data_IF_865602314974
#
_entry.id   IF_865602314974
#
_cell.length_a   1.000
_cell.length_b   1.000
_cell.length_c   1.000
_cell.angle_alpha   90.00
_cell.angle_beta   90.00
_cell.angle_gamma   90.00
#
_symmetry.space_group_name_H-M   'P 1'
#
loop_
_entity.id
_entity.type
_entity.pdbx_description
1 polymer ?
#
# COMPACT_ATOMS: atom_id res chain seq x y z
N UNK A 1 -2.12 15.51 -20.80
CA UNK A 1 -1.63 14.19 -20.21
C UNK A 1 -1.83 13.30 -21.41
N UNK A 2 -0.59 12.36 -21.78
CA UNK A 2 -0.62 11.30 -22.42
C UNK A 2 -1.71 10.30 -22.87
N UNK A 3 -2.24 9.80 -24.03
CA UNK A 3 -3.37 9.49 -24.96
C UNK A 3 -3.34 7.78 -24.06
N UNK A 4 -2.56 6.76 -23.65
CA UNK A 4 -2.20 5.84 -22.92
C UNK A 4 -2.02 5.89 -21.66
N UNK A 5 -2.09 6.96 -20.83
CA UNK A 5 -2.02 7.47 -19.10
C UNK A 5 -4.04 7.57 -18.96
N UNK A 6 -4.44 8.36 -20.32
CA UNK A 6 -5.72 8.69 -20.25
C UNK A 6 -6.71 7.62 -20.35
N UNK A 7 -6.25 6.21 -20.99
CA UNK A 7 -7.14 5.48 -21.98
C UNK A 7 -6.87 4.45 -20.72
N UNK A 8 -5.80 4.33 -19.92
CA UNK A 8 -5.13 3.59 -18.80
C UNK A 8 -6.12 3.66 -17.48
N UNK A 9 -6.28 5.04 -16.62
CA UNK A 9 -7.06 5.61 -15.93
C UNK A 9 -8.56 5.15 -16.41
N UNK A 10 -9.18 5.59 -17.55
CA UNK A 10 -10.33 5.22 -18.02
C UNK A 10 -11.11 3.32 -17.92
N UNK A 11 -9.55 2.77 -17.95
CA UNK A 11 -10.26 1.08 -18.03
C UNK A 11 -9.46 0.90 -16.45
N UNK A 12 -9.14 1.79 -15.67
CA UNK A 12 -9.12 1.53 -13.95
C UNK A 12 -10.08 2.16 -13.39
N UNK A 13 -11.15 2.77 -14.12
CA UNK A 13 -12.31 3.77 -12.89
C UNK A 13 -13.02 2.85 -12.56
N UNK A 14 -13.29 1.84 -12.95
CA UNK A 14 -14.39 1.03 -12.40
C UNK A 14 -14.13 0.56 -10.98
N UNK A 15 -12.51 0.10 -11.30
CA UNK A 15 -11.72 -0.68 -10.10
C UNK A 15 -11.64 0.13 -9.18
N UNK A 16 -10.59 1.54 -9.78
CA UNK A 16 -10.55 2.60 -8.69
C UNK A 16 -12.05 3.23 -7.79
N UNK A 17 -13.25 3.24 -7.95
CA UNK A 17 -14.32 3.36 -8.04
C UNK A 17 -14.51 2.15 -6.12
N UNK A 18 -14.55 1.26 -7.01
CA UNK A 18 -14.51 -0.39 -6.37
C UNK A 18 -13.80 -0.10 -5.27
N UNK A 19 -12.44 -0.17 -5.56
CA UNK A 19 -11.49 0.20 -4.38
C UNK A 19 -11.87 0.93 -3.13
N UNK A 20 -11.52 2.31 -3.69
CA UNK A 20 -12.17 3.20 -3.03
C UNK A 20 -13.37 3.50 -1.93
N UNK A 21 -14.45 3.06 -2.55
CA UNK A 21 -15.35 2.29 -2.12
C UNK A 21 -15.90 1.29 -0.81
N UNK A 22 -14.73 -0.05 -1.23
CA UNK A 22 -14.47 -0.70 -0.21
C UNK A 22 -13.51 -0.31 0.90
N UNK A 23 -12.42 0.38 0.57
CA UNK A 23 -11.28 0.88 1.91
C UNK A 23 -12.04 1.93 2.17
N UNK A 24 -12.99 2.60 1.41
CA UNK A 24 -14.10 3.60 2.48
C UNK A 24 -14.48 3.22 3.49
N UNK A 25 -15.84 2.15 2.86
CA UNK A 25 -16.50 1.03 3.80
C UNK A 25 -16.19 0.90 4.71
N UNK A 26 -14.66 -0.03 4.60
CA UNK A 26 -14.09 -0.09 6.20
C UNK A 26 -13.48 0.42 7.08
N UNK A 27 -13.22 2.04 6.47
CA UNK A 27 -12.50 2.54 7.21
C UNK A 27 -13.82 3.41 8.13
N UNK A 28 -14.81 3.59 7.14
CA UNK A 28 -15.98 3.88 8.21
C UNK A 28 -16.83 3.06 9.11
N UNK A 29 -16.46 1.54 8.72
CA UNK A 29 -17.07 0.84 9.51
C UNK A 29 -16.06 1.18 10.82
N UNK A 30 -15.03 0.61 10.70
CA UNK A 30 -13.98 0.74 11.93
C UNK A 30 -14.28 2.11 12.75
N UNK A 31 -13.88 3.26 12.10
CA UNK A 31 -14.16 4.87 12.64
C UNK A 31 -15.74 4.89 13.50
N UNK A 32 -16.79 4.13 12.96
CA UNK A 32 -17.92 4.41 13.51
C UNK A 32 -17.78 3.42 14.77
N UNK A 33 -17.30 2.59 15.39
CA UNK A 33 -16.75 2.03 16.44
C UNK A 33 -16.38 3.06 17.50
N UNK A 34 -15.06 3.79 17.16
CA UNK A 34 -14.06 4.29 18.13
C UNK A 34 -15.10 5.15 19.61
N UNK A 35 -16.04 5.90 19.01
CA UNK A 35 -16.77 6.43 20.25
C UNK A 35 -17.42 5.57 21.28
N UNK A 36 -17.60 4.29 21.01
CA UNK A 36 -18.36 3.18 22.20
C UNK A 36 -16.73 2.80 22.54
N UNK A 37 -15.38 2.33 21.29
CA UNK A 37 -14.21 1.98 22.39
C UNK A 37 -13.93 2.89 23.70
N UNK A 38 -13.82 4.23 23.17
CA UNK A 38 -12.98 5.29 23.63
C UNK A 38 -13.68 5.54 25.52
N UNK A 39 -15.05 5.06 25.59
CA UNK A 39 -15.73 5.01 26.51
C UNK A 39 -15.34 3.78 27.73
N UNK A 40 -15.14 3.12 26.91
CA UNK A 40 -15.03 1.37 27.49
C UNK A 40 -13.42 0.87 27.96
N UNK A 41 -12.87 2.07 28.53
CA UNK A 41 -11.24 1.97 28.98
C UNK A 41 -11.25 1.13 29.70
N UNK A 42 -11.88 -0.02 30.71
CA UNK A 42 -11.63 -1.48 31.14
C UNK A 42 -11.30 -2.38 30.53
N UNK A 43 -11.90 -2.99 29.13
CA UNK A 43 -12.05 -3.37 28.21
C UNK A 43 -10.61 -3.19 27.03
N UNK A 44 -10.89 -1.91 26.46
CA UNK A 44 -10.11 -1.22 25.40
C UNK A 44 -8.68 -0.37 25.97
N UNK A 45 -8.54 -0.69 27.00
CA UNK A 45 -7.71 0.29 27.70
C UNK A 45 -5.76 -0.23 27.55
N UNK A 46 -4.96 0.22 27.56
CA UNK A 46 -3.55 -0.14 27.61
C UNK A 46 -3.10 -1.43 28.39
N UNK A 47 -4.12 -1.49 29.91
CA UNK A 47 -3.81 -2.71 30.49
C UNK A 47 -4.42 -4.00 30.94
N UNK A 48 -5.48 -3.60 29.87
CA UNK A 48 -6.43 -4.56 29.13
C UNK A 48 -5.72 -5.07 28.08
N UNK A 49 -5.17 -4.56 27.12
CA UNK A 49 -4.14 -5.05 25.79
C UNK A 49 -3.14 -5.60 26.35
N UNK A 50 -2.40 -5.24 27.54
CA UNK A 50 -1.03 -6.39 28.17
C UNK A 50 -1.23 -7.41 28.40
N UNK A 51 -2.84 -7.77 28.89
CA UNK A 51 -2.80 -9.65 28.73
C UNK A 51 -3.39 -10.15 27.88
N UNK A 52 -2.71 -9.80 26.41
CA UNK A 52 -2.98 -10.67 25.19
C UNK A 52 -1.26 -10.90 24.93
N UNK A 53 -1.31 -12.28 24.66
CA UNK A 53 0.04 -13.27 24.35
C UNK A 53 1.04 -12.01 23.49
N UNK A 54 2.12 -12.29 23.55
CA UNK A 54 3.03 -11.22 23.29
C UNK A 54 3.36 -11.45 22.01
N UNK A 55 3.24 -12.15 20.74
CA UNK A 55 3.02 -12.73 19.62
C UNK A 55 1.77 -11.97 18.93
N UNK A 56 0.92 -11.98 19.44
CA UNK A 56 -0.34 -11.69 19.00
C UNK A 56 -0.36 -10.12 18.76
N UNK A 57 0.01 -9.57 20.23
CA UNK A 57 0.66 -7.95 20.29
C UNK A 57 1.47 -7.12 19.12
N UNK A 58 2.35 -8.06 19.08
CA UNK A 58 3.40 -7.91 18.15
C UNK A 58 2.87 -7.49 16.59
N UNK A 59 2.37 -9.04 15.88
CA UNK A 59 1.66 -8.67 15.02
C UNK A 59 0.65 -7.75 15.03
N UNK A 60 -0.28 -6.96 16.22
CA UNK A 60 -1.20 -6.09 15.83
C UNK A 60 -0.56 -4.71 15.93
N UNK A 61 0.91 -4.89 15.80
CA UNK A 61 1.67 -3.50 16.18
C UNK A 61 1.95 -3.06 17.42
N UNK A 62 2.26 -3.71 18.40
CA UNK A 62 2.02 -3.56 19.82
C UNK A 62 0.72 -2.99 20.63
N UNK A 63 -0.23 -3.21 20.25
CA UNK A 63 -1.45 -2.74 20.43
C UNK A 63 -1.45 -1.92 21.61
N UNK A 64 -1.36 -0.56 20.92
CA UNK A 64 -1.71 0.42 21.65
C UNK A 64 -2.77 1.24 22.13
N UNK A 65 -2.89 1.79 23.68
CA UNK A 65 -3.94 2.36 24.10
C UNK A 65 -5.44 2.55 22.48
N UNK A 66 -6.14 1.72 22.91
CA UNK A 66 -7.47 1.80 21.29
C UNK A 66 -8.41 3.21 22.02
N UNK A 67 -8.20 3.36 22.97
CA UNK A 67 -9.05 4.72 23.56
C UNK A 67 -8.40 5.72 22.96
N UNK A 68 -7.76 5.66 22.83
CA UNK A 68 -7.05 7.02 22.51
C UNK A 68 -7.05 7.22 20.93
N UNK A 69 -7.94 8.71 20.21
CA UNK A 69 -7.38 8.16 18.70
C UNK A 69 -6.14 7.86 17.72
N UNK A 70 -5.07 8.42 18.37
CA UNK A 70 -3.74 8.16 17.74
C UNK A 70 -3.76 6.80 17.77
N UNK A 71 -3.84 6.07 18.93
CA UNK A 71 -3.45 4.75 19.12
C UNK A 71 -4.91 3.80 18.36
N UNK A 72 -5.86 3.98 18.21
CA UNK A 72 -6.97 3.19 17.46
C UNK A 72 -6.98 3.73 16.27
N UNK A 73 -5.90 4.86 15.24
CA UNK A 73 -5.75 4.29 13.91
C UNK A 73 -4.74 3.81 13.46
N UNK A 74 -3.55 4.34 14.50
CA UNK A 74 -2.17 3.24 14.18
C UNK A 74 -2.84 1.72 14.07
N UNK A 75 -3.31 1.02 14.96
CA UNK A 75 -3.67 -0.06 14.77
C UNK A 75 -4.51 -0.52 14.21
N UNK A 76 -5.57 0.11 14.05
CA UNK A 76 -6.82 -0.77 13.34
C UNK A 76 -6.56 0.18 11.79
N UNK A 77 -6.20 0.97 11.04
CA UNK A 77 -6.15 1.67 9.92
C UNK A 77 -4.65 1.48 9.91
N UNK A 78 -3.51 1.67 10.31
CA UNK A 78 -2.33 2.00 9.43
C UNK A 78 -1.57 0.71 9.77
N UNK A 79 -1.82 -0.42 10.81
CA UNK A 79 -0.94 -1.02 11.15
C UNK A 79 -1.35 -2.24 9.92
N UNK A 80 -2.15 -2.99 9.90
CA UNK A 80 -2.36 -3.80 9.01
C UNK A 80 -3.00 -3.84 7.79
N UNK A 81 -4.99 -3.28 8.08
CA UNK A 81 -5.49 -3.49 7.44
C UNK A 81 -6.05 -2.44 5.87
N UNK A 82 -5.18 -1.09 6.91
CA UNK A 82 -4.74 -0.05 5.69
C UNK A 82 -3.84 -0.08 4.15
N UNK A 83 -2.42 -1.00 5.30
CA UNK A 83 -1.60 -1.21 3.88
C UNK A 83 -1.96 -2.35 2.96
N UNK A 84 -1.92 -3.61 3.89
CA UNK A 84 -2.88 -4.65 2.71
C UNK A 84 -3.78 -4.42 2.03
N UNK A 85 -5.06 -3.64 2.04
CA UNK A 85 -5.61 -3.26 0.86
C UNK A 85 -5.24 -2.32 0.12
N UNK A 86 -4.32 -1.45 0.45
CA UNK A 86 -3.14 -0.92 -0.64
C UNK A 86 -2.20 -1.48 -1.26
N UNK A 87 -1.92 -2.24 -0.53
CA UNK A 87 -1.07 -3.75 -1.23
C UNK A 87 -1.94 -4.45 -2.77
N UNK A 88 -3.08 -4.78 -2.24
CA UNK A 88 -3.69 -5.91 -2.93
C UNK A 88 -4.33 -4.69 -3.80
N UNK A 89 -4.68 -3.26 -3.50
CA UNK A 89 -5.31 -2.54 -4.77
C UNK A 89 -4.42 -2.44 -5.44
N UNK A 90 -2.76 -1.82 -5.74
CA UNK A 90 -1.94 -1.45 -5.95
C UNK A 90 -1.26 -2.98 -6.88
N UNK A 91 -1.47 -4.16 -6.63
CA UNK A 91 -0.74 -5.25 -7.14
C UNK A 91 -2.02 -5.70 -8.16
N UNK A 92 -3.20 -5.61 -7.86
CA UNK A 92 -4.15 -5.59 -9.16
C UNK A 92 -3.73 -4.44 -9.79
N UNK A 93 -4.06 -3.20 -9.80
CA UNK A 93 -3.36 -2.49 -11.18
C UNK A 93 -2.20 -2.65 -11.88
N UNK A 94 -1.00 -2.98 -11.26
CA UNK A 94 0.14 -3.27 -11.51
C UNK A 94 0.35 -4.59 -12.27
N UNK A 95 -0.56 -5.10 -11.80
CA UNK A 95 -0.82 -6.78 -12.96
C UNK A 95 -1.83 -6.43 -14.04
N UNK A 96 -2.49 -5.09 -14.34
CA UNK A 96 -3.36 -4.79 -15.30
C UNK A 96 -2.61 -3.50 -16.23
N UNK A 97 -1.08 -3.26 -16.18
CA UNK A 97 -0.29 -2.79 -16.80
C UNK A 97 0.18 -3.31 -18.15
N UNK A 98 0.39 -4.54 -17.76
CA UNK A 98 1.10 -5.80 -18.82
C UNK A 98 1.15 -7.07 -18.24
N UNK A 99 0.94 -7.16 -17.48
CA UNK A 99 0.71 -8.88 -17.26
C UNK A 99 -0.42 -9.74 -18.19
N UNK A 100 -1.36 -9.28 -17.36
CA UNK A 100 -2.54 -9.41 -17.63
C UNK A 100 -3.15 -9.22 -18.87
N UNK A 101 -3.08 -8.07 -19.32
CA UNK A 101 -3.06 -7.94 -21.16
C UNK A 101 -2.55 -8.81 -21.96
N UNK A 102 -1.21 -8.72 -21.29
CA UNK A 102 -0.23 -10.28 -22.11
C UNK A 102 -1.17 -10.99 -22.19
N UNK A 103 -1.31 -11.73 -21.53
CA UNK A 103 -2.20 -13.28 -21.38
C UNK A 103 -3.65 -13.38 -21.48
N UNK A 104 -4.10 -12.16 -21.68
CA UNK A 104 -5.22 -11.84 -22.53
C UNK A 104 -4.72 -11.82 -23.93
N UNK A 105 -3.80 -11.68 -24.87
CA UNK A 105 -3.56 -11.28 -25.58
C UNK A 105 -3.84 -10.09 -26.49
N UNK A 106 -4.32 -9.16 -25.28
CA UNK A 106 -4.60 -7.81 -25.96
C UNK A 106 -3.52 -6.67 -25.63
N UNK A 107 -2.62 -7.18 -25.20
CA UNK A 107 -1.33 -6.52 -25.20
C UNK A 107 -0.98 -6.19 -26.56
N UNK A 108 -0.91 -7.53 -27.24
CA UNK A 108 -0.42 -6.75 -29.20
C UNK A 108 -0.50 -6.17 -29.82
N UNK A 109 -2.01 -5.57 -29.16
CA UNK A 109 -3.05 -4.84 -30.13
C UNK A 109 -2.31 -3.11 -29.55
N UNK A 110 -1.89 -2.80 -28.62
CA UNK A 110 -0.99 -1.64 -27.88
C UNK A 110 0.41 -1.54 -28.43
N UNK A 111 1.18 -3.03 -28.60
CA UNK A 111 2.17 -2.69 -29.51
C UNK A 111 2.39 -2.58 -30.49
N UNK A 112 1.31 -3.00 -31.43
CA UNK A 112 1.02 -2.27 -32.70
C UNK A 112 1.05 -0.64 -33.14
N UNK A 113 0.81 -0.16 -31.98
CA UNK A 113 0.93 1.29 -32.05
C UNK A 113 2.58 1.73 -31.90
N UNK A 114 2.30 3.04 -32.57
CA UNK A 114 3.70 3.68 -33.00
C UNK A 114 4.44 4.04 -31.73
N UNK A 115 4.16 3.46 -30.51
CA UNK A 115 4.75 3.82 -29.38
C UNK A 115 6.27 2.92 -28.84
N UNK A 116 7.02 3.86 -28.72
CA UNK A 116 8.13 3.15 -27.84
C UNK A 116 7.98 2.03 -26.36
N UNK A 117 8.80 1.19 -26.32
CA UNK A 117 8.47 0.17 -25.42
C UNK A 117 8.54 0.42 -24.02
N UNK A 118 9.31 1.66 -23.92
CA UNK A 118 10.29 2.00 -22.11
C UNK A 118 8.57 3.00 -21.98
N UNK A 119 8.29 3.95 -22.64
CA UNK A 119 7.14 4.71 -22.76
C UNK A 119 6.64 4.37 -22.36
N UNK A 120 5.95 2.76 -23.19
CA UNK A 120 4.87 2.33 -22.58
C UNK A 120 4.73 2.02 -21.03
N UNK A 121 5.98 1.06 -20.48
CA UNK A 121 5.88 1.12 -19.47
C UNK A 121 5.90 2.21 -18.91
N UNK A 122 6.36 3.57 -18.79
CA UNK A 122 6.38 4.41 -17.73
C UNK A 122 5.23 4.92 -17.54
N UNK A 123 4.01 5.29 -18.85
CA UNK A 123 2.88 5.95 -19.22
C UNK A 123 2.33 4.66 -18.24
N UNK A 124 2.38 3.28 -18.22
CA UNK A 124 1.46 2.77 -17.67
C UNK A 124 1.72 2.89 -16.26
N UNK A 125 3.22 2.83 -15.98
CA UNK A 125 3.39 3.11 -14.27
C UNK A 125 2.57 4.79 -13.55
N UNK A 126 2.41 5.89 -14.56
CA UNK A 126 2.45 6.48 -14.42
C UNK A 126 0.37 6.50 -13.97
N UNK A 127 -0.24 6.09 -14.86
CA UNK A 127 -1.70 5.70 -14.31
C UNK A 127 -1.73 4.86 -13.07
N UNK A 128 -1.07 4.10 -13.27
CA UNK A 128 -1.03 3.13 -12.12
C UNK A 128 -0.92 4.28 -10.49
N UNK A 129 0.27 5.03 -10.50
CA UNK A 129 0.60 6.15 -9.95
C UNK A 129 -0.35 7.20 -9.33
N UNK A 130 -1.21 7.70 -10.44
CA UNK A 130 -1.94 8.84 -10.28
C UNK A 130 -3.20 7.53 -9.57
N UNK A 131 -3.91 6.37 -10.81
CA UNK A 131 -4.63 6.00 -9.97
C UNK A 131 -4.77 5.92 -8.33
N UNK A 132 -3.68 5.15 -7.89
CA UNK A 132 -3.59 4.86 -6.24
C UNK A 132 -3.70 6.04 -5.48
N UNK A 133 -3.10 7.15 -6.02
CA UNK A 133 -3.05 8.78 -5.16
C UNK A 133 -4.38 8.97 -5.77
N UNK A 134 -5.42 8.85 -6.51
CA UNK A 134 -6.86 9.39 -6.23
C UNK A 134 -7.43 8.35 -5.40
N UNK A 135 -6.91 6.84 -4.96
CA UNK A 135 -7.51 6.41 -4.10
C UNK A 135 -7.18 6.47 -2.45
N UNK A 136 -5.92 7.08 -2.68
CA UNK A 136 -4.95 7.15 -1.13
C UNK A 136 -5.83 8.66 -0.63
N UNK A 137 -6.11 9.61 -1.94
CA UNK A 137 -6.83 11.43 -1.69
C UNK A 137 -7.99 11.04 -1.15
N UNK A 138 -9.16 10.15 -1.58
CA UNK A 138 -10.21 10.33 -1.32
C UNK A 138 -10.73 9.42 0.11
N UNK A 139 -9.77 8.30 0.17
CA UNK A 139 -9.63 7.52 1.61
C UNK A 139 -8.77 8.75 2.94
N UNK A 140 -7.86 9.45 2.60
CA UNK A 140 -7.42 10.49 3.24
C UNK A 140 -8.28 11.16 3.66
N UNK A 141 -9.36 12.17 2.99
CA UNK A 141 -10.27 12.89 3.34
C UNK A 141 -10.96 12.38 4.30
N UNK A 142 -11.64 10.93 3.80
CA UNK A 142 -12.68 10.32 4.05
C UNK A 142 -11.85 9.81 6.04
N UNK A 143 -10.81 9.50 6.14
CA UNK A 143 -10.58 9.21 7.52
C UNK A 143 -10.37 10.95 8.50
N UNK A 144 -9.69 11.74 7.35
CA UNK A 144 -9.53 13.14 8.21
C UNK A 144 -11.02 13.96 8.81
N UNK A 145 -12.13 13.66 8.08
CA UNK A 145 -13.40 13.77 8.39
C UNK A 145 -13.63 13.15 9.52
N UNK A 146 -13.67 11.93 9.44
CA UNK A 146 -14.35 10.81 10.44
C UNK A 146 -13.74 10.93 11.51
N UNK A 147 -12.23 11.57 11.78
CA UNK A 147 -11.36 11.73 12.84
C UNK A 147 -11.55 13.04 13.51
N UNK A 148 -12.33 14.01 12.52
CA UNK A 148 -12.28 14.90 13.65
C UNK A 148 -14.06 15.18 13.67
N UNK A 149 -14.75 14.36 13.33
CA UNK A 149 -16.19 14.05 13.50
C UNK A 149 -16.35 13.35 14.63
N UNK A 150 -15.60 12.68 14.99
CA UNK A 150 -15.29 11.60 16.32
C UNK A 150 -14.86 12.22 17.70
N UNK A 151 -14.00 13.38 17.48
CA UNK A 151 -13.15 14.44 18.24
C UNK A 151 -11.93 13.33 19.09
N UNK A 152 -11.13 12.37 17.69
CA UNK A 152 -10.27 11.73 18.14
C UNK A 152 -8.54 12.44 18.35
N UNK A 153 -9.05 14.02 18.03
CA UNK A 153 -7.87 14.96 18.76
C UNK A 153 -6.58 14.34 17.61
N UNK A 154 -6.24 13.37 16.75
CA UNK A 154 -5.30 13.55 15.92
C UNK A 154 -5.09 15.06 14.61
N UNK A 155 -4.05 15.36 14.64
CA UNK A 155 -3.87 16.23 13.63
C UNK A 155 -3.98 15.37 12.64
N UNK A 156 -4.57 16.15 11.46
CA UNK A 156 -4.44 16.15 10.34
C UNK A 156 -2.73 16.22 9.34
N UNK A 157 -1.98 16.27 9.22
CA UNK A 157 -0.56 16.87 9.36
C UNK A 157 -0.29 15.46 9.28
N UNK A 158 -0.55 14.43 10.42
CA UNK A 158 0.19 12.76 11.24
C UNK A 158 -0.84 12.23 10.26
N UNK A 159 -2.15 12.38 10.09
CA UNK A 159 -3.03 11.77 9.34
C UNK A 159 -2.36 11.84 7.68
N UNK A 160 -2.17 12.47 7.43
CA UNK A 160 -1.11 12.63 5.82
C UNK A 160 -0.31 12.41 5.79
N UNK A 161 0.87 12.00 6.86
CA UNK A 161 1.89 11.24 7.11
C UNK A 161 1.69 10.03 7.11
N UNK A 162 0.51 9.35 7.21
CA UNK A 162 0.39 7.71 7.70
C UNK A 162 -0.01 7.79 6.29
N UNK A 163 -1.33 8.41 5.61
CA UNK A 163 -1.31 7.95 4.15
C UNK A 163 -0.69 8.07 3.24
N UNK A 164 0.40 8.87 3.24
CA UNK A 164 1.44 9.18 2.65
C UNK A 164 2.38 8.06 2.35
N UNK A 165 2.25 7.62 3.77
CA UNK A 165 3.57 6.28 3.51
C UNK A 165 2.64 4.54 2.90
N UNK A 166 1.22 4.69 3.16
CA UNK A 166 0.26 3.56 3.12
C UNK A 166 0.54 4.07 1.68
N UNK A 167 0.13 5.21 0.57
CA UNK A 167 0.10 5.23 -0.69
C UNK A 167 1.99 4.83 -1.14
N UNK A 168 2.59 5.38 -0.75
CA UNK A 168 4.61 4.79 -1.12
C UNK A 168 4.72 3.36 -1.03
N UNK A 169 4.20 2.57 0.05
CA UNK A 169 4.08 0.99 0.27
C UNK A 169 3.30 0.13 -0.64
N UNK A 170 2.09 1.33 -0.92
CA UNK A 170 1.02 0.38 -2.16
C UNK A 170 1.72 0.69 -3.51
N UNK A 171 2.22 1.97 -3.74
CA UNK A 171 2.91 2.24 -4.84
C UNK A 171 3.92 0.80 -5.23
N UNK A 172 5.14 1.22 -3.97
CA UNK A 172 6.17 -0.26 -3.85
C UNK A 172 5.52 -1.30 -4.74
N UNK A 173 4.66 -1.99 -4.29
CA UNK A 173 4.10 -3.04 -4.64
C UNK A 173 3.04 -3.38 -5.60
N UNK A 174 2.70 -2.09 -6.11
CA UNK A 174 2.30 -2.28 -7.34
C UNK A 174 3.27 -1.99 -8.43
N UNK A 175 4.36 -1.67 -8.44
CA UNK A 175 5.70 -1.29 -9.27
C UNK A 175 6.38 -2.78 -9.06
N UNK A 176 6.35 -3.34 -7.65
CA UNK A 176 6.97 -4.61 -8.10
C UNK A 176 6.12 -5.97 -8.95
N UNK A 177 4.52 -6.06 -8.75
CA UNK A 177 3.80 -6.47 -9.77
C UNK A 177 4.04 -6.01 -11.20
N UNK A 178 4.48 -5.08 -11.59
CA UNK A 178 4.60 -4.34 -13.06
C UNK A 178 6.10 -4.72 -13.46
N UNK A 179 7.15 -5.00 -12.56
CA UNK A 179 8.22 -5.48 -12.81
C UNK A 179 8.28 -7.14 -12.77
N UNK A 180 8.13 -7.77 -12.10
CA UNK A 180 7.58 -9.35 -12.46
C UNK A 180 6.70 -9.39 -13.45
N UNK A 181 6.07 -8.30 -13.56
CA UNK A 181 4.76 -8.71 -15.31
C UNK A 181 5.35 -8.45 -16.67
N UNK A 182 6.20 -7.40 -16.43
CA UNK A 182 6.89 -6.92 -17.21
C UNK A 182 7.91 -7.93 -17.84
N UNK A 183 8.86 -8.25 -16.77
CA UNK A 183 9.84 -9.52 -17.03
C UNK A 183 9.24 -11.08 -17.28
N UNK A 184 8.23 -11.46 -16.82
CA UNK A 184 7.47 -12.75 -17.02
C UNK A 184 6.62 -12.73 -17.87
N UNK A 185 5.48 -11.71 -18.34
CA UNK A 185 4.17 -11.82 -18.68
C UNK A 185 3.45 -12.23 -18.22
N UNK A 186 3.53 -13.10 -16.84
CA UNK A 186 2.25 -14.34 -16.11
C UNK A 186 2.40 -13.41 -15.26
N UNK A 187 0.65 -13.08 -14.44
CA UNK A 187 -0.32 -12.38 -13.75
C UNK A 187 0.11 -13.36 -12.36
N UNK A 188 0.47 -14.63 -12.76
CA UNK A 188 0.02 -15.67 -11.69
C UNK A 188 1.55 -15.36 -10.98
N UNK A 189 2.77 -14.86 -11.52
CA UNK A 189 4.62 -15.13 -11.22
C UNK A 189 4.35 -13.89 -10.47
N UNK A 190 3.55 -12.96 -10.68
CA UNK A 190 3.49 -10.90 -10.49
C UNK A 190 2.61 -10.94 -8.83
N UNK A 191 1.19 -11.84 -8.70
CA UNK A 191 0.84 -11.54 -7.73
C UNK A 191 1.58 -13.22 -6.61
N UNK A 192 2.30 -13.84 -7.06
CA UNK A 192 2.89 -14.76 -6.17
C UNK A 192 4.27 -14.12 -5.13
N UNK A 193 4.99 -13.22 -5.97
CA UNK A 193 6.26 -12.81 -6.02
C UNK A 193 5.70 -11.55 -4.92
N UNK A 194 4.34 -10.57 -5.05
CA UNK A 194 3.94 -9.73 -3.92
C UNK A 194 3.43 -10.30 -3.07
N UNK A 195 2.50 -11.16 -3.05
CA UNK A 195 2.51 -11.95 -1.88
C UNK A 195 3.12 -12.42 -1.10
N UNK A 196 4.38 -13.08 -1.64
CA UNK A 196 5.40 -13.60 -0.31
C UNK A 196 6.31 -12.46 -0.27
N UNK A 197 6.73 -11.00 -0.80
CA UNK A 197 7.42 -10.37 -0.13
C UNK A 197 6.54 -9.21 0.89
N UNK A 198 5.11 -9.06 0.78
CA UNK A 198 4.35 -8.56 1.16
C UNK A 198 3.87 -9.37 3.01
N UNK A 199 3.84 -10.40 3.00
CA UNK A 199 3.33 -11.47 3.61
C UNK A 199 4.57 -11.49 4.36
N UNK A 200 5.84 -11.59 3.92
CA UNK A 200 6.91 -11.70 4.71
C UNK A 200 7.60 -10.66 5.15
N UNK A 201 7.33 -9.25 4.41
CA UNK A 201 8.19 -8.33 4.93
C UNK A 201 7.50 -8.05 6.06
N UNK A 202 6.14 -7.90 6.09
CA UNK A 202 4.76 -7.85 7.41
C UNK A 202 5.43 -8.68 8.07
N UNK A 203 5.58 -9.81 8.31
CA UNK A 203 6.08 -10.75 9.64
C UNK A 203 7.74 -10.24 10.29
N UNK A 204 8.39 -9.68 8.99
CA UNK A 204 9.60 -9.53 9.39
C UNK A 204 9.78 -8.39 10.31
N UNK A 205 8.96 -7.16 9.83
CA UNK A 205 8.77 -6.20 10.72
C UNK A 205 8.89 -6.14 11.89
N UNK A 206 7.29 -7.28 11.89
CA UNK A 206 6.34 -6.92 13.08
C UNK A 206 6.60 -7.78 14.19
N UNK A 207 7.58 -9.01 13.84
CA UNK A 207 8.11 -10.03 14.53
C UNK A 207 9.66 -9.83 14.69
N UNK A 208 10.14 -9.60 13.94
CA UNK A 208 11.80 -9.05 14.10
C UNK A 208 12.15 -8.33 14.79
N UNK A 209 11.16 -7.26 15.73
CA UNK A 209 11.65 -6.44 16.77
C UNK A 209 11.90 -7.57 18.28
N UNK A 210 11.82 -8.47 18.15
CA UNK A 210 11.82 -9.66 19.26
C UNK A 210 12.54 -10.86 19.06
N UNK A 211 12.79 -11.07 17.82
CA UNK A 211 13.94 -11.65 17.14
C UNK A 211 14.96 -11.53 16.74
N UNK A 212 16.12 -11.75 17.51
CA UNK A 212 17.50 -11.69 17.20
C UNK A 212 17.98 -12.30 15.81
N UNK A 213 17.79 -12.82 15.09
CA UNK A 213 18.23 -13.79 14.53
C UNK A 213 17.63 -12.71 12.35
N UNK A 214 16.59 -12.96 13.01
CA UNK A 214 15.40 -12.00 11.93
C UNK A 214 15.62 -10.80 11.93
N UNK A 215 16.03 -9.80 13.00
CA UNK A 215 15.94 -8.41 13.55
C UNK A 215 17.15 -7.96 11.74
N UNK A 216 17.94 -7.98 11.12
CA UNK A 216 18.27 -7.75 9.97
C UNK A 216 17.43 -7.59 9.11
N UNK A 217 17.02 -8.36 8.62
CA UNK A 217 15.97 -8.55 7.70
C UNK A 217 15.19 -7.77 7.55
N UNK A 218 14.36 -7.20 8.92
CA UNK A 218 13.81 -5.49 9.03
C UNK A 218 14.21 -4.41 7.91
N UNK A 219 15.58 -4.03 7.78
CA UNK A 219 16.24 -3.39 6.77
C UNK A 219 15.69 -3.69 5.43
N UNK A 220 15.77 -4.89 4.57
CA UNK A 220 15.25 -5.14 3.71
C UNK A 220 13.63 -4.83 3.56
N UNK A 221 12.95 -5.35 4.62
CA UNK A 221 11.70 -5.23 4.29
C UNK A 221 10.73 -3.29 4.05
N UNK A 222 9.94 -3.64 3.03
CA UNK A 222 9.62 -2.82 2.45
C UNK A 222 8.69 -1.53 3.90
N UNK A 223 8.06 -2.89 4.89
CA UNK A 223 7.13 -2.31 6.14
C UNK A 223 7.73 -1.74 7.25
N UNK A 224 9.52 -1.68 6.99
CA UNK A 224 10.28 -1.15 7.98
C UNK A 224 10.28 0.22 7.41
N UNK A 225 10.17 0.85 6.72
CA UNK A 225 10.57 2.11 6.14
C UNK A 225 8.95 2.72 6.07
N UNK A 226 8.07 2.31 6.29
CA UNK A 226 6.15 2.37 6.36
C UNK A 226 5.86 2.30 7.94
N UNK A 227 6.41 1.58 9.37
CA UNK A 227 5.90 1.39 9.95
C UNK A 227 6.77 1.89 11.29
N UNK A 228 8.79 2.23 10.79
CA UNK A 228 9.27 2.52 11.99
C UNK A 228 8.93 3.57 12.59
N UNK A 229 9.07 4.47 11.67
CA UNK A 229 8.90 5.87 11.60
C UNK A 229 7.59 6.20 12.36
N UNK A 230 6.62 5.64 12.61
CA UNK A 230 5.57 6.15 13.59
C UNK A 230 4.45 7.60 13.28
N UNK A 231 4.22 7.76 11.78
CA UNK A 231 3.88 9.09 11.13
C UNK A 231 2.69 9.64 12.22
N UNK A 232 2.03 8.75 12.81
CA UNK A 232 0.57 9.22 13.33
C UNK A 232 1.07 9.66 15.20
N UNK A 233 2.42 9.28 15.64
CA UNK A 233 3.34 9.88 16.54
C UNK A 233 4.35 10.94 16.67
N UNK A 234 4.80 10.94 15.29
CA UNK A 234 6.07 11.57 15.04
C UNK A 234 5.77 12.87 14.13
N UNK A 235 4.90 12.73 13.37
CA UNK A 235 5.00 13.54 11.96
C UNK A 235 5.65 12.53 10.93
N UNK A 236 5.90 13.25 10.05
CA UNK A 236 6.46 12.86 8.84
C UNK A 236 8.04 11.95 9.04
N UNK A 237 7.64 10.91 8.53
CA UNK A 237 9.35 10.43 8.44
C UNK A 237 9.77 10.31 7.01
N UNK A 238 10.85 11.42 7.10
CA UNK A 238 11.35 11.66 5.47
C UNK A 238 12.30 10.91 4.80
N UNK A 239 13.39 10.32 6.07
CA UNK A 239 14.33 9.55 5.52
C UNK A 239 13.74 8.48 4.80
N UNK A 240 12.74 7.51 5.42
CA UNK A 240 12.43 6.26 5.15
C UNK A 240 11.28 6.74 4.06
N UNK A 241 10.45 7.22 4.28
CA UNK A 241 9.91 7.58 2.72
C UNK A 241 10.42 7.60 1.50
N UNK A 242 11.56 8.48 1.56
CA UNK A 242 12.80 8.56 0.42
C UNK A 242 13.20 7.16 0.37
N UNK A 243 13.78 6.82 1.28
CA UNK A 243 14.13 4.98 0.58
C UNK A 243 13.17 4.33 0.16
N UNK A 244 11.56 4.42 0.60
CA UNK A 244 10.86 3.76 -0.21
C UNK A 244 10.39 3.78 -1.26
N UNK A 245 10.55 5.64 -1.73
CA UNK A 245 10.43 5.75 -2.87
C UNK A 245 11.42 5.56 -3.95
N UNK A 246 12.70 5.86 -3.73
CA UNK A 246 13.89 5.13 -4.73
C UNK A 246 13.62 4.05 -4.86
N UNK A 247 13.26 2.99 -3.66
CA UNK A 247 13.50 1.98 -4.05
C UNK A 247 12.22 1.32 -5.23
N UNK A 248 10.87 2.04 -4.82
CA UNK A 248 10.00 2.08 -6.41
C UNK A 248 10.61 2.35 -7.46
N UNK A 249 11.70 3.89 -7.51
CA UNK A 249 12.05 3.54 -8.80
C UNK A 249 13.34 2.91 -9.33
N UNK A 250 13.94 2.06 -8.51
CA UNK A 250 14.96 1.56 -8.73
C UNK A 250 14.05 -0.15 -9.52
N UNK A 251 12.83 -0.16 -9.13
CA UNK A 251 12.03 -1.10 -9.60
C UNK A 251 11.48 -0.74 -10.71
N UNK A 252 11.09 0.16 -10.72
CA UNK A 252 10.77 0.88 -12.32
C UNK A 252 11.64 0.68 -13.56
N UNK A 253 12.66 1.25 -13.05
CA UNK A 253 13.76 1.23 -14.03
C UNK A 253 14.51 -0.06 -14.27
N UNK A 254 13.86 -0.92 -13.38
CA UNK A 254 14.08 -2.58 -13.32
C UNK A 254 13.15 -2.75 -14.69
N UNK A 255 11.65 -2.82 -14.25
CA UNK A 255 10.40 -2.89 -15.08
C UNK A 255 10.58 -2.47 -16.26
N UNK A 256 11.52 -1.32 -17.01
CA UNK A 256 11.25 -0.84 -18.14
C UNK A 256 12.76 -1.59 -19.05
N UNK A 257 13.91 -1.47 -18.32
CA UNK A 257 14.71 -2.61 -19.04
C UNK A 257 14.05 -3.60 -19.15
N UNK A 258 13.67 -4.73 -18.23
CA UNK A 258 13.37 -5.89 -18.67
C UNK A 258 12.33 -6.24 -19.64
N UNK A 259 10.95 -5.30 -19.54
CA UNK A 259 10.24 -5.40 -20.72
C UNK A 259 10.95 -5.03 -21.99
N UNK A 260 12.00 -3.98 -22.25
CA UNK A 260 12.91 -3.74 -23.26
C UNK A 260 13.61 -4.94 -24.20
N UNK A 261 14.18 -5.38 -23.41
CA UNK A 261 14.92 -6.81 -23.57
C UNK A 261 13.80 -7.84 -23.94
N UNK A 262 12.93 -8.10 -23.30
CA UNK A 262 12.03 -8.97 -23.46
C UNK A 262 11.57 -9.52 -24.58
N UNK A 263 11.48 -10.55 -25.54
CA UNK A 263 10.37 -10.44 -27.03
C UNK A 263 9.09 -10.30 -26.40
N UNK A 264 8.14 -9.68 -27.15
CA UNK A 264 6.81 -9.45 -26.83
C UNK A 264 5.98 -9.67 -28.12
N UNK A 265 5.33 -10.51 -28.30
CA UNK A 265 4.83 -10.98 -29.06
C UNK A 265 5.38 -11.85 -30.87
N UNK A 266 5.92 -12.87 -30.33
CA UNK A 266 5.75 -14.59 -31.37
C UNK A 266 4.58 -15.36 -30.61
#
# INVERSE_FOLDING_TARGET
>A
MPALVSKSLRDYRRSLIRWTIGIGAFFTLYLSIYPNISENKEIYGAQALAKYPGALRDLMGGMEDFTSGIGYLSSVVYQLFGPMLFVVCAMLLGNRAIAQPEEAGTLELTVTLPIDRRRLVFERFVALALGLLAVAAATFLLVWVLSAVSDMGVPADRILAAHTGVFLLGLFFGVLALTVGAATGRKGAAMAVVGVVAVGGYIVETMGKNVDWISWLRWISPFHYYLDGRPLHQGFPVGDYLVLAGATAVLLITAILAFDRRDVGV
#
